data_IF_106546309833
#
_entry.id   IF_106546309833
#
_cell.length_a   1.000
_cell.length_b   1.000
_cell.length_c   1.000
_cell.angle_alpha   90.00
_cell.angle_beta   90.00
_cell.angle_gamma   90.00
#
_symmetry.space_group_name_H-M   'P 1'
#
loop_
_entity.id
_entity.type
_entity.pdbx_description
1 polymer ?
#
# COMPACT_ATOMS: atom_id res chain seq x y z
N UNK A 1 0.24 -30.90 37.95
CA UNK A 1 0.49 -29.24 37.92
C UNK A 1 1.81 -29.10 38.27
N UNK A 2 2.27 -28.81 37.78
CA UNK A 2 2.36 -27.50 36.58
C UNK A 2 2.72 -27.88 35.66
N UNK A 3 2.17 -27.24 34.24
CA UNK A 3 1.84 -25.70 33.55
C UNK A 3 2.86 -24.82 34.05
N UNK A 4 4.13 -24.82 33.22
CA UNK A 4 4.69 -23.52 32.47
C UNK A 4 4.36 -23.05 30.88
N UNK A 5 4.09 -22.29 30.81
CA UNK A 5 3.86 -21.58 29.62
C UNK A 5 5.63 -22.21 28.57
N UNK A 6 5.08 -22.26 27.07
CA UNK A 6 5.65 -21.96 26.16
C UNK A 6 4.29 -20.32 25.20
N UNK A 7 4.86 -19.13 25.67
CA UNK A 7 4.80 -18.41 24.92
C UNK A 7 4.51 -18.53 23.51
N UNK A 8 4.21 -18.64 22.76
CA UNK A 8 4.07 -18.00 21.38
C UNK A 8 4.86 -16.37 20.88
N UNK A 9 5.92 -16.48 20.71
CA UNK A 9 6.54 -15.10 20.05
C UNK A 9 5.39 -14.68 19.55
N UNK A 10 4.76 -13.62 19.88
CA UNK A 10 3.99 -12.73 19.21
C UNK A 10 4.65 -12.03 17.99
N UNK A 11 4.71 -13.32 16.79
CA UNK A 11 5.06 -12.90 15.37
C UNK A 11 4.09 -11.16 14.97
N UNK A 12 4.71 -10.11 15.76
CA UNK A 12 3.72 -8.87 14.96
C UNK A 12 3.74 -8.36 13.15
N UNK A 13 3.03 -9.97 12.89
CA UNK A 13 2.79 -9.53 10.96
C UNK A 13 2.00 -7.91 10.64
N UNK A 14 1.74 -7.02 11.69
CA UNK A 14 1.42 -5.93 10.93
C UNK A 14 2.31 -4.78 11.05
N UNK A 15 3.32 -5.11 11.57
CA UNK A 15 4.77 -4.12 11.48
C UNK A 15 5.23 -4.18 9.93
N UNK A 16 4.85 -2.95 9.24
CA UNK A 16 5.72 -2.63 8.35
C UNK A 16 6.41 -1.53 9.49
N UNK A 17 8.05 -2.13 10.04
CA UNK A 17 8.28 -1.10 11.05
C UNK A 17 8.35 0.18 10.74
N UNK A 18 8.01 1.04 11.76
CA UNK A 18 7.40 2.39 11.60
C UNK A 18 8.82 2.73 11.22
N UNK A 19 10.30 2.87 10.99
CA UNK A 19 11.10 2.87 10.43
C UNK A 19 11.20 2.66 9.06
N UNK A 20 10.83 1.62 8.98
CA UNK A 20 10.59 1.16 7.12
C UNK A 20 9.54 2.69 6.80
N UNK A 21 8.47 2.82 7.26
CA UNK A 21 7.99 3.65 6.20
C UNK A 21 8.07 4.65 6.12
N UNK A 22 8.75 5.63 7.55
CA UNK A 22 9.65 6.54 7.63
C UNK A 22 10.57 6.88 6.26
N UNK A 23 11.51 5.70 6.44
CA UNK A 23 12.31 5.42 5.15
C UNK A 23 11.70 5.71 3.67
N UNK A 24 10.96 4.83 3.67
CA UNK A 24 10.29 5.18 1.91
C UNK A 24 10.15 5.87 2.11
N UNK A 25 9.22 7.01 2.98
CA UNK A 25 8.50 8.33 2.52
C UNK A 25 9.93 9.43 2.66
N UNK A 26 10.82 9.46 3.64
CA UNK A 26 12.01 10.17 3.55
C UNK A 26 13.09 10.10 2.33
N UNK A 27 13.29 9.18 1.21
CA UNK A 27 13.99 8.50 0.29
C UNK A 27 12.93 9.50 -1.15
N UNK A 28 11.75 9.34 -0.74
CA UNK A 28 10.75 10.25 -2.04
C UNK A 28 10.90 11.66 -1.90
N UNK A 29 10.91 11.98 -0.76
CA UNK A 29 11.27 13.89 -0.75
C UNK A 29 12.57 14.18 -1.06
N UNK A 30 13.94 13.03 -0.35
CA UNK A 30 15.06 13.27 -0.69
C UNK A 30 15.53 13.21 -2.10
N UNK A 31 15.20 12.26 -3.34
CA UNK A 31 15.19 12.32 -4.76
C UNK A 31 14.79 13.44 -6.09
N UNK A 32 13.92 14.40 -5.27
CA UNK A 32 13.77 15.42 -6.35
C UNK A 32 14.48 16.80 -5.49
N UNK A 33 14.78 16.78 -4.40
CA UNK A 33 16.43 17.87 -4.18
C UNK A 33 17.22 17.62 -4.87
N UNK A 34 17.34 16.17 -5.35
CA UNK A 34 18.57 16.07 -6.48
C UNK A 34 18.37 16.01 -8.27
N UNK A 35 17.25 16.41 -8.24
CA UNK A 35 16.74 16.41 -9.89
C UNK A 35 16.80 18.05 -9.96
N UNK A 36 16.81 18.62 -10.95
CA UNK A 36 16.96 20.14 -11.41
C UNK A 36 15.19 19.80 -11.77
N UNK A 37 14.97 21.25 -11.95
CA UNK A 37 13.23 21.57 -12.05
C UNK A 37 13.21 21.31 -13.81
N UNK A 38 12.39 20.09 -14.09
CA UNK A 38 12.28 19.80 -15.59
C UNK A 38 10.97 20.68 -15.94
N UNK A 39 11.30 21.95 -17.57
CA UNK A 39 10.59 22.87 -17.72
C UNK A 39 9.37 21.86 -17.75
N UNK A 40 8.00 22.34 -17.21
CA UNK A 40 6.51 22.14 -17.84
C UNK A 40 6.44 21.76 -19.10
N UNK A 41 6.83 20.55 -19.87
CA UNK A 41 6.10 20.79 -21.59
C UNK A 41 4.75 20.42 -21.16
N UNK A 42 4.03 20.94 -21.85
CA UNK A 42 2.18 21.45 -22.22
C UNK A 42 1.95 20.35 -21.17
N UNK A 43 1.30 20.57 -20.48
CA UNK A 43 0.01 19.73 -19.41
C UNK A 43 -0.93 18.50 -21.03
N UNK A 44 0.08 17.30 -21.32
CA UNK A 44 -0.87 16.46 -22.25
C UNK A 44 -1.54 15.71 -21.44
N UNK A 45 -2.96 15.33 -21.67
CA UNK A 45 -3.59 14.30 -21.43
C UNK A 45 -2.65 13.52 -21.10
N UNK A 46 -2.66 12.82 -19.81
CA UNK A 46 -2.14 11.42 -19.33
C UNK A 46 -2.86 10.30 -20.36
N UNK A 47 -1.47 9.74 -21.05
CA UNK A 47 -2.21 8.83 -21.80
C UNK A 47 -2.84 7.37 -21.21
N UNK A 48 -2.26 7.52 -20.03
CA UNK A 48 -2.96 5.99 -19.12
C UNK A 48 -4.43 6.70 -18.61
N UNK A 49 -4.78 8.25 -17.70
CA UNK A 49 -6.18 8.68 -17.33
C UNK A 49 -6.99 9.23 -18.32
N UNK A 50 -7.51 7.83 -18.25
CA UNK A 50 -8.98 7.99 -19.76
C UNK A 50 -9.89 9.10 -18.71
N UNK A 51 -9.87 9.23 -17.27
CA UNK A 51 -10.98 9.57 -16.23
C UNK A 51 -11.36 11.65 -16.77
N UNK A 52 -9.83 12.20 -16.93
CA UNK A 52 -10.44 13.71 -16.72
C UNK A 52 -10.41 13.76 -15.32
N UNK A 53 -9.78 13.10 -14.37
CA UNK A 53 -9.15 13.34 -12.84
C UNK A 53 -8.11 13.77 -13.06
N UNK A 54 -7.62 14.63 -11.44
CA UNK A 54 -6.17 14.89 -11.69
C UNK A 54 -5.37 13.66 -11.76
N UNK A 55 -4.63 13.11 -12.48
CA UNK A 55 -3.99 12.40 -12.51
C UNK A 55 -2.44 12.39 -11.95
N UNK A 56 -2.20 10.99 -10.53
CA UNK A 56 -1.54 11.13 -10.02
C UNK A 56 0.14 11.06 -10.18
N UNK A 57 0.60 10.34 -11.73
CA UNK A 57 1.88 10.73 -12.21
C UNK A 57 2.11 11.88 -12.68
N UNK A 58 0.98 13.12 -13.71
CA UNK A 58 0.91 14.17 -13.28
C UNK A 58 1.73 15.14 -12.45
N UNK A 59 1.07 14.86 -11.04
CA UNK A 59 1.31 15.65 -9.82
C UNK A 59 2.54 15.50 -9.37
N UNK A 60 2.93 13.71 -9.75
CA UNK A 60 4.60 13.49 -8.75
C UNK A 60 5.48 14.18 -9.73
N UNK A 61 5.23 14.06 -11.00
CA UNK A 61 6.59 14.58 -11.85
C UNK A 61 6.52 16.03 -11.45
N UNK A 62 5.40 16.91 -11.59
CA UNK A 62 5.51 18.30 -11.39
C UNK A 62 6.10 18.83 -9.98
N UNK A 63 6.99 20.18 -10.37
CA UNK A 63 8.36 20.26 -9.36
C UNK A 63 6.78 21.25 -9.08
N UNK A 64 7.31 21.66 -7.60
CA UNK A 64 6.54 22.35 -7.32
C UNK A 64 7.78 23.73 -6.61
N UNK A 65 6.91 24.70 -5.80
CA UNK A 65 8.15 25.96 -5.94
C UNK A 65 8.44 25.84 -4.56
N UNK A 66 9.91 26.41 -4.69
CA UNK A 66 10.83 26.68 -3.72
C UNK A 66 10.49 26.48 -2.40
N UNK A 67 9.29 27.42 -2.20
CA UNK A 67 8.99 27.91 -0.76
C UNK A 67 8.18 26.61 -0.07
N UNK A 68 7.65 25.39 -1.14
CA UNK A 68 7.36 24.56 -0.69
C UNK A 68 7.74 23.20 0.09
N UNK A 69 9.23 22.92 -0.24
CA UNK A 69 10.31 22.31 0.08
C UNK A 69 10.65 23.19 1.58
N UNK A 70 9.74 23.02 2.44
CA UNK A 70 10.01 24.06 3.71
C UNK A 70 10.41 22.69 4.75
N UNK A 71 11.29 23.18 5.62
CA UNK A 71 11.37 21.57 6.94
C UNK A 71 10.10 21.79 7.40
N UNK A 72 8.94 22.61 8.05
CA UNK A 72 7.91 22.39 8.19
C UNK A 72 7.22 21.39 7.57
N UNK A 73 7.33 22.03 6.48
CA UNK A 73 6.43 20.54 5.08
C UNK A 73 6.82 19.21 5.59
N UNK A 74 8.01 19.37 5.27
CA UNK A 74 8.27 18.24 5.34
C UNK A 74 8.27 17.02 6.75
N UNK A 75 8.27 17.44 7.84
CA UNK A 75 7.77 17.23 8.98
C UNK A 75 6.15 17.08 9.45
N UNK A 76 5.14 17.83 8.19
CA UNK A 76 3.86 17.58 8.36
C UNK A 76 3.77 16.41 7.67
N UNK A 77 4.54 15.81 6.31
CA UNK A 77 4.33 14.98 5.66
C UNK A 77 4.85 13.76 6.11
N UNK A 78 5.95 13.76 7.32
CA UNK A 78 6.40 12.58 7.88
C UNK A 78 5.43 12.16 9.28
N UNK A 79 4.88 13.08 9.77
CA UNK A 79 3.70 12.76 10.99
C UNK A 79 2.62 12.73 10.20
N UNK A 80 1.97 12.61 9.11
CA UNK A 80 0.52 12.68 8.82
C UNK A 80 0.18 11.62 9.27
N UNK A 81 -0.90 11.23 9.71
CA UNK A 81 -1.14 10.64 10.63
C UNK A 81 -1.53 8.97 9.74
N UNK A 82 -2.69 9.45 8.25
CA UNK A 82 -3.26 8.42 7.71
C UNK A 82 -1.92 7.77 7.01
N UNK A 83 -0.82 8.22 6.39
CA UNK A 83 0.37 7.78 6.13
C UNK A 83 1.80 7.21 6.96
N UNK A 84 1.78 7.99 7.86
CA UNK A 84 2.51 7.08 9.21
C UNK A 84 2.27 5.82 9.30
N UNK A 85 1.05 5.64 9.83
CA UNK A 85 1.04 4.47 10.97
C UNK A 85 0.87 3.30 9.48
N UNK A 86 -0.17 3.29 8.69
CA UNK A 86 -0.48 2.37 7.66
C UNK A 86 -0.85 2.65 6.16
N UNK A 87 -0.74 4.04 6.15
CA UNK A 87 -1.52 4.20 5.09
C UNK A 87 -0.86 3.61 3.68
N UNK A 88 -1.28 4.07 2.51
CA UNK A 88 -0.90 3.71 1.16
C UNK A 88 0.31 5.03 0.98
N UNK A 89 1.52 4.48 0.55
CA UNK A 89 2.78 5.45 0.26
C UNK A 89 2.07 6.23 -0.80
N UNK A 90 2.33 7.74 -0.26
CA UNK A 90 2.33 9.02 -1.03
C UNK A 90 3.35 9.61 -1.56
N UNK A 91 3.65 10.20 -3.02
CA UNK A 91 4.85 11.02 -2.80
C UNK A 91 5.26 12.39 -1.94
N UNK A 92 6.17 12.92 -2.01
CA UNK A 92 6.25 14.66 -1.15
C UNK A 92 5.11 15.52 -1.86
N UNK A 93 5.36 15.25 -3.27
CA UNK A 93 4.80 16.67 -4.32
C UNK A 93 3.45 16.35 -4.02
N UNK A 94 2.78 15.34 -4.41
CA UNK A 94 1.48 14.83 -4.27
C UNK A 94 1.01 15.43 -3.32
N UNK A 95 1.59 14.89 -2.15
CA UNK A 95 1.17 15.10 -0.74
C UNK A 95 0.73 16.73 -0.82
N UNK A 96 1.85 17.67 -0.94
CA UNK A 96 2.31 18.98 -0.44
C UNK A 96 1.01 19.44 -2.03
N UNK A 97 0.72 19.24 -3.05
CA UNK A 97 0.10 19.88 -4.05
C UNK A 97 -1.32 19.39 -3.94
N UNK A 98 -1.52 18.18 -2.74
CA UNK A 98 -3.36 18.30 -2.32
C UNK A 98 -3.28 18.88 -1.40
N UNK A 99 -2.40 19.92 -0.47
CA UNK A 99 -2.79 20.35 0.54
C UNK A 99 -3.06 21.82 0.37
N UNK A 100 -2.66 22.18 -0.80
CA UNK A 100 -2.93 23.52 -1.16
C UNK A 100 -4.48 23.28 -2.17
N UNK A 101 -4.26 22.24 -3.21
CA UNK A 101 -5.51 21.99 -3.70
C UNK A 101 -5.80 20.65 -3.68
N UNK A 102 -6.93 20.83 -2.38
CA UNK A 102 -7.53 19.26 -2.08
C UNK A 102 -8.34 18.40 -3.05
N UNK A 103 -8.71 17.00 -2.97
CA UNK A 103 -9.06 16.35 -3.94
C UNK A 103 -10.21 16.62 -3.94
N UNK A 104 -10.94 16.69 -5.74
CA UNK A 104 -12.24 16.84 -6.36
C UNK A 104 -12.99 15.57 -6.66
N UNK A 105 -11.86 14.01 -6.94
CA UNK A 105 -12.20 13.33 -7.79
C UNK A 105 -13.89 12.34 -6.51
N UNK A 106 -13.88 12.77 -5.27
CA UNK A 106 -14.48 11.74 -4.63
C UNK A 106 -15.90 12.91 -3.87
N UNK A 107 -16.84 13.02 -4.42
CA UNK A 107 -18.02 13.51 -3.70
C UNK A 107 -18.14 12.74 -2.52
N UNK A 108 -18.99 13.87 -1.76
CA UNK A 108 -19.31 13.58 -0.14
C UNK A 108 -20.01 11.83 -0.04
N UNK A 109 -20.66 11.82 -1.31
CA UNK A 109 -21.78 10.57 -1.52
C UNK A 109 -20.79 9.57 -1.36
N UNK A 110 -19.87 9.59 -2.71
CA UNK A 110 -18.66 8.08 -2.65
C UNK A 110 -17.60 7.57 -2.19
N UNK A 111 -17.28 8.78 -0.76
CA UNK A 111 -16.75 8.91 0.37
C UNK A 111 -17.75 7.80 1.21
N UNK A 112 -18.84 8.32 2.00
CA UNK A 112 -19.73 7.53 2.31
C UNK A 112 -19.68 6.21 1.78
N UNK A 113 -20.17 5.92 0.67
CA UNK A 113 -20.11 4.51 0.12
C UNK A 113 -19.04 3.55 0.09
N UNK A 114 -17.90 4.58 -0.06
CA UNK A 114 -16.82 3.74 0.21
C UNK A 114 -16.48 3.55 1.63
N UNK A 115 -17.00 4.59 2.54
CA UNK A 115 -16.85 4.38 4.59
C UNK A 115 -17.79 3.06 4.35
N UNK A 116 -18.79 2.57 4.02
CA UNK A 116 -20.15 1.52 3.53
C UNK A 116 -19.66 0.34 3.80
N UNK A 117 -19.23 0.16 2.07
CA UNK A 117 -18.05 -0.90 1.87
C UNK A 117 -17.18 -1.61 2.44
N UNK A 118 -16.33 -0.46 3.38
CA UNK A 118 -15.81 -0.64 4.42
C UNK A 118 -16.68 -1.67 5.48
N UNK A 119 -17.09 -1.17 6.03
CA UNK A 119 -18.16 -1.60 6.69
C UNK A 119 -18.49 -3.32 6.93
N UNK A 120 -19.04 -2.88 5.51
CA UNK A 120 -19.74 -4.52 5.13
C UNK A 120 -18.31 -5.31 4.59
N UNK A 121 -16.95 -4.91 4.59
CA UNK A 121 -16.40 -6.31 4.50
C UNK A 121 -15.59 -6.22 5.96
N UNK A 122 -15.58 -5.48 7.08
CA UNK A 122 -15.06 -5.66 8.42
C UNK A 122 -16.31 -6.48 8.75
N UNK A 123 -17.06 -6.48 8.49
CA UNK A 123 -18.43 -7.59 9.10
C UNK A 123 -18.32 -8.73 8.10
N UNK A 124 -17.95 -8.80 7.49
CA UNK A 124 -17.43 -10.10 6.58
C UNK A 124 -16.35 -10.44 6.96
N UNK A 125 -15.13 -9.83 7.31
CA UNK A 125 -14.08 -10.73 8.15
C UNK A 125 -14.25 -11.23 9.60
N UNK A 126 -15.04 -10.29 10.26
CA UNK A 126 -15.82 -11.17 11.53
C UNK A 126 -16.76 -12.23 11.43
N UNK A 127 -17.42 -12.26 10.40
CA UNK A 127 -18.27 -13.53 10.17
C UNK A 127 -17.35 -14.57 9.54
N UNK A 128 -16.21 -14.14 8.80
CA UNK A 128 -15.00 -15.32 8.15
C UNK A 128 -14.92 -16.19 9.49
N UNK A 129 -13.94 -15.15 10.34
CA UNK A 129 -13.29 -15.56 11.42
C UNK A 129 -14.21 -16.25 12.48
N UNK A 130 -14.92 -16.06 12.70
CA UNK A 130 -16.49 -16.97 13.32
C UNK A 130 -16.81 -17.84 12.81
N UNK A 131 -16.95 -18.17 11.39
CA UNK A 131 -17.25 -19.71 10.92
C UNK A 131 -16.02 -20.41 10.33
N UNK A 132 -15.33 -19.97 10.02
CA UNK A 132 -13.41 -20.55 9.38
C UNK A 132 -12.73 -20.45 10.40
N UNK A 133 -12.21 -21.40 10.64
CA UNK A 133 -10.86 -21.69 11.45
C UNK A 133 -9.58 -21.88 11.16
N UNK A 134 -9.59 -21.47 9.77
CA UNK A 134 -8.35 -21.68 9.01
C UNK A 134 -7.16 -20.80 9.84
N UNK A 135 -6.73 -19.96 10.43
CA UNK A 135 -5.84 -19.25 11.10
C UNK A 135 -5.52 -20.50 12.18
N UNK A 136 -6.39 -20.85 12.96
CA UNK A 136 -6.07 -21.77 13.90
C UNK A 136 -6.06 -23.04 13.48
N UNK A 137 -6.13 -23.99 12.21
CA UNK A 137 -5.80 -25.00 11.65
C UNK A 137 -4.21 -24.42 11.54
N UNK A 138 -4.01 -23.18 10.74
CA UNK A 138 -2.48 -23.16 10.23
C UNK A 138 -1.30 -22.85 11.56
N UNK A 139 -1.85 -22.56 12.66
CA UNK A 139 -0.85 -22.03 13.72
C UNK A 139 -1.06 -23.76 15.02
N UNK A 140 -2.00 -24.88 14.73
CA UNK A 140 -2.00 -25.67 15.86
C UNK A 140 -0.88 -26.97 15.36
N UNK A 141 -0.45 -26.60 14.46
CA UNK A 141 0.62 -27.71 13.92
C UNK A 141 0.05 -29.21 13.18
N UNK A 142 -1.30 -29.25 13.36
CA UNK A 142 -2.07 -30.22 12.90
C UNK A 142 -2.01 -30.81 11.32
N UNK A 143 -1.39 -29.92 10.45
CA UNK A 143 -0.70 -29.91 9.05
C UNK A 143 -0.27 -30.84 8.68
N UNK A 144 0.28 -31.31 9.77
CA UNK A 144 0.71 -33.22 9.03
C UNK A 144 -0.31 -34.11 8.91
N UNK A 145 -1.11 -33.99 9.90
CA UNK A 145 -2.12 -34.38 9.75
C UNK A 145 -3.61 -34.79 8.75
N UNK A 146 -3.70 -33.69 7.96
CA UNK A 146 -4.55 -32.72 7.33
C UNK A 146 -4.26 -33.85 5.53
N UNK A 147 -5.56 -34.41 5.15
CA UNK A 147 -4.78 -34.62 3.44
C UNK A 147 -4.09 -33.60 2.60
N UNK A 148 -3.66 -33.54 1.31
CA UNK A 148 -3.05 -32.66 0.79
C UNK A 148 -4.30 -31.75 0.11
N UNK A 149 -5.72 -32.21 -0.26
CA UNK A 149 -6.54 -31.39 -0.81
C UNK A 149 -7.29 -30.47 0.77
N UNK A 150 -7.32 -30.87 1.81
CA UNK A 150 -7.77 -30.39 3.22
C UNK A 150 -6.70 -29.03 3.60
N UNK A 151 -5.06 -29.53 3.19
CA UNK A 151 -3.97 -28.26 3.01
C UNK A 151 -4.58 -27.28 2.11
N UNK A 152 -4.93 -27.50 0.86
CA UNK A 152 -4.87 -26.68 -0.61
C UNK A 152 -6.29 -25.52 0.56
N UNK A 153 -7.65 -26.09 1.27
CA UNK A 153 -8.20 -25.18 1.84
C UNK A 153 -8.42 -24.57 1.90
N UNK A 154 -7.42 -25.31 3.49
CA UNK A 154 -6.69 -24.16 4.66
C UNK A 154 -5.73 -23.17 4.31
N UNK A 155 -4.99 -23.29 3.35
CA UNK A 155 -3.99 -22.78 2.72
C UNK A 155 -4.58 -21.57 1.64
N UNK A 156 -5.72 -21.67 1.10
CA UNK A 156 -6.53 -20.82 0.25
C UNK A 156 -7.89 -19.93 1.26
N UNK A 157 -8.12 -20.63 2.31
CA UNK A 157 -8.42 -20.00 3.59
C UNK A 157 -8.09 -18.48 4.07
N UNK A 158 -6.35 -18.95 4.34
CA UNK A 158 -5.52 -18.23 5.27
C UNK A 158 -5.39 -17.17 4.50
N UNK A 159 -4.78 -16.98 2.58
CA UNK A 159 -4.27 -16.27 2.15
C UNK A 159 -5.53 -15.30 1.81
N UNK A 160 -6.56 -15.95 1.40
CA UNK A 160 -7.86 -14.93 1.44
C UNK A 160 -8.47 -14.00 2.69
N UNK A 161 -7.84 -14.31 4.29
CA UNK A 161 -8.19 -13.87 5.34
C UNK A 161 -7.29 -12.77 5.76
N UNK A 162 -5.64 -13.39 4.80
CA UNK A 162 -4.85 -12.31 4.67
C UNK A 162 -4.67 -11.48 4.28
N UNK A 163 -5.34 -11.18 2.64
CA UNK A 163 -5.79 -10.42 2.20
C UNK A 163 -6.81 -9.57 2.59
N UNK A 164 -8.40 -10.04 2.86
CA UNK A 164 -9.33 -9.15 3.81
C UNK A 164 -8.80 -8.22 4.42
N UNK A 165 -7.95 -8.48 5.49
CA UNK A 165 -7.53 -7.98 6.96
C UNK A 165 -6.29 -6.63 6.28
N UNK A 166 -5.60 -7.14 5.33
CA UNK A 166 -4.57 -6.11 5.29
C UNK A 166 -5.36 -4.84 4.07
N UNK A 167 -6.15 -5.25 2.86
CA UNK A 167 -7.19 -4.60 2.59
C UNK A 167 -7.97 -3.71 3.42
N UNK A 168 -8.68 -4.11 4.25
CA UNK A 168 -9.26 -3.12 5.66
C UNK A 168 -8.20 -2.16 6.60
N UNK A 169 -7.11 -2.70 6.24
CA UNK A 169 -6.17 -1.64 7.37
C UNK A 169 -6.08 -0.40 6.13
N UNK A 170 -5.66 -0.57 5.05
CA UNK A 170 -5.10 0.16 3.68
C UNK A 170 -6.06 0.70 3.79
N UNK A 171 -7.48 0.65 3.52
CA UNK A 171 -8.76 1.64 3.13
C UNK A 171 -9.02 2.47 4.68
N UNK A 172 -8.96 1.64 5.50
CA UNK A 172 -9.15 2.31 6.90
C UNK A 172 -8.29 3.72 6.58
N UNK A 173 -7.06 3.51 6.51
CA UNK A 173 -6.30 5.10 6.51
C UNK A 173 -6.23 5.48 5.14
N UNK A 174 -6.60 5.10 4.16
CA UNK A 174 -7.16 5.69 2.61
C UNK A 174 -8.12 6.72 2.79
N UNK A 175 -9.62 6.32 3.63
CA UNK A 175 -10.37 6.44 3.57
C UNK A 175 -9.90 8.05 5.03
N UNK A 176 -9.68 7.95 5.99
CA UNK A 176 -9.45 9.01 6.53
C UNK A 176 -8.33 10.01 5.43
N UNK A 177 -7.12 9.61 4.86
CA UNK A 177 -6.69 11.00 3.64
C UNK A 177 -7.63 11.36 3.11
N UNK A 178 -8.69 10.32 2.53
CA UNK A 178 -10.20 11.43 1.34
C UNK A 178 -10.56 12.06 2.57
N UNK A 179 -11.30 11.91 3.40
CA UNK A 179 -12.03 12.62 4.22
C UNK A 179 -10.88 14.45 4.34
N UNK A 180 -9.82 13.78 4.52
CA UNK A 180 -8.85 15.23 4.69
C UNK A 180 -8.41 15.95 3.93
N UNK A 181 -9.38 15.15 2.74
CA UNK A 181 -8.55 16.16 1.34
C UNK A 181 -7.24 15.36 0.38
N UNK A 182 -6.80 14.76 1.00
CA UNK A 182 -5.58 13.79 0.55
C UNK A 182 -5.81 12.76 -0.29
N UNK A 183 -5.90 12.38 -1.32
CA UNK A 183 -5.82 11.33 -2.76
C UNK A 183 -5.11 10.40 -2.47
N UNK A 184 -4.89 9.64 -1.63
CA UNK A 184 -4.17 8.50 -2.09
C UNK A 184 -4.03 6.78 -2.85
N UNK A 185 -3.31 6.57 -3.31
CA UNK A 185 -3.36 5.18 -4.44
C UNK A 185 -4.13 3.92 -3.22
N UNK A 186 -4.98 3.27 -4.31
CA UNK A 186 -5.51 2.26 -3.61
C UNK A 186 -4.79 1.17 -3.67
N UNK A 187 -4.59 0.53 -2.45
CA UNK A 187 -2.94 -0.75 -2.04
C UNK A 187 -3.87 -1.43 -2.78
N UNK A 188 -4.93 -2.11 -2.56
CA UNK A 188 -6.06 -3.50 -3.19
C UNK A 188 -7.05 -3.52 -4.22
N UNK A 189 -6.26 -3.17 -5.56
CA UNK A 189 -7.54 -2.42 -6.74
C UNK A 189 -7.90 -4.29 -6.85
N UNK A 190 -7.62 -5.03 -6.76
CA UNK A 190 -7.92 -6.49 -7.09
C UNK A 190 -7.62 -7.38 -5.45
N UNK A 191 -8.77 -8.38 -5.75
CA UNK A 191 -9.06 -9.51 -5.39
C UNK A 191 -7.97 -10.46 -5.17
N UNK A 192 -7.26 -11.66 -4.52
CA UNK A 192 -6.22 -12.25 -4.72
C UNK A 192 -6.96 -13.25 -6.08
N UNK A 193 -8.53 -14.13 -6.03
CA UNK A 193 -8.93 -14.70 -6.62
C UNK A 193 -8.86 -14.19 -8.31
N UNK A 194 -8.69 -12.84 -8.05
CA UNK A 194 -8.88 -12.11 -9.67
C UNK A 194 -7.53 -11.96 -10.57
N UNK A 195 -6.14 -12.39 -9.85
CA UNK A 195 -5.08 -12.48 -10.28
C UNK A 195 -4.58 -13.85 -11.30
N UNK A 196 -4.67 -13.85 -12.69
CA UNK A 196 -4.06 -14.90 -13.57
C UNK A 196 -3.12 -15.08 -13.69
N UNK A 197 -2.15 -14.20 -12.91
CA UNK A 197 -0.57 -13.98 -13.23
C UNK A 197 0.39 -13.44 -12.28
N UNK A 198 1.51 -13.70 -12.02
CA UNK A 198 1.72 -13.31 -10.79
C UNK A 198 2.48 -11.86 -10.63
N UNK A 199 2.80 -11.45 -11.73
CA UNK A 199 2.84 -10.01 -11.96
C UNK A 199 1.75 -9.16 -11.75
N UNK A 200 0.79 -9.52 -11.96
CA UNK A 200 -0.73 -8.79 -11.57
C UNK A 200 -0.99 -8.61 -10.13
N UNK A 201 -0.46 -10.13 -9.50
CA UNK A 201 -0.45 -10.33 -8.01
C UNK A 201 0.53 -9.19 -7.35
N UNK A 202 1.97 -9.08 -7.36
CA UNK A 202 2.75 -8.46 -6.92
C UNK A 202 2.25 -6.69 -7.56
N UNK A 203 1.28 -6.17 -8.69
CA UNK A 203 1.40 -5.18 -9.15
C UNK A 203 0.01 -4.87 -8.07
N UNK A 204 -0.99 -5.67 -7.81
CA UNK A 204 -2.12 -5.30 -6.79
C UNK A 204 -2.39 -5.70 -5.51
N UNK A 205 -1.17 -6.70 -4.86
CA UNK A 205 -1.10 -6.06 -3.47
C UNK A 205 -0.78 -5.48 -2.45
N UNK A 206 0.21 -4.68 -3.21
CA UNK A 206 0.74 -3.64 -2.16
C UNK A 206 1.02 -2.40 -3.02
N UNK A 207 -0.14 -1.86 -3.84
CA UNK A 207 -0.02 -1.34 -5.03
C UNK A 207 0.75 -0.08 -5.29
N UNK A 208 0.20 1.37 -3.93
CA UNK A 208 1.73 1.99 -3.81
C UNK A 208 3.27 1.68 -3.52
N UNK A 209 3.03 0.75 -3.09
CA UNK A 209 4.52 0.35 -2.72
C UNK A 209 5.27 -0.43 -3.86
N UNK A 210 4.37 -1.28 -4.39
CA UNK A 210 5.35 -1.93 -5.86
C UNK A 210 5.22 -0.48 -6.96
N UNK A 211 5.01 0.60 -6.91
CA UNK A 211 4.62 1.79 -7.47
C UNK A 211 6.30 2.50 -6.92
N UNK A 212 6.67 2.56 -5.54
CA UNK A 212 7.74 3.36 -4.68
C UNK A 212 8.58 2.39 -5.46
N UNK A 213 8.71 0.91 -5.69
CA UNK A 213 10.01 0.44 -5.65
C UNK A 213 10.50 0.30 -7.07
N UNK A 214 9.07 -0.03 -8.08
CA UNK A 214 9.67 0.78 -9.57
C UNK A 214 10.20 1.88 -9.46
N UNK A 215 9.63 3.16 -8.88
CA UNK A 215 10.59 3.91 -9.00
C UNK A 215 11.68 4.54 -8.26
N UNK A 216 12.10 4.14 -7.18
CA UNK A 216 12.83 4.27 -6.24
C UNK A 216 13.95 3.30 -6.55
N UNK A 217 13.81 2.51 -6.84
CA UNK A 217 15.03 1.05 -6.89
C UNK A 217 14.72 0.56 -8.84
N UNK A 218 14.03 0.19 -9.08
CA UNK A 218 13.70 -0.91 -10.29
C UNK A 218 14.11 -0.09 -11.55
N UNK A 219 13.87 1.52 -11.99
CA UNK A 219 14.45 2.25 -12.46
C UNK A 219 16.16 2.45 -12.31
N UNK A 220 16.35 3.18 -11.25
CA UNK A 220 17.99 4.10 -10.95
C UNK A 220 18.61 2.17 -11.42
N UNK A 221 18.14 1.41 -11.09
CA UNK A 221 19.01 0.03 -11.10
C UNK A 221 19.26 -0.40 -12.55
N UNK A 222 18.27 0.61 -13.95
CA UNK A 222 18.49 0.19 -15.21
C UNK A 222 16.99 -0.48 -16.01
N UNK A 223 16.35 -0.91 -14.86
CA UNK A 223 14.78 -0.68 -15.53
C UNK A 223 15.17 -2.45 -16.01
N UNK A 224 14.29 -2.03 -17.23
CA UNK A 224 14.05 -3.65 -18.25
C UNK A 224 15.60 -4.13 -18.62
N UNK A 225 16.60 -3.28 -18.95
CA UNK A 225 17.66 -3.72 -19.40
C UNK A 225 18.39 -4.70 -18.40
N UNK A 226 18.20 -4.49 -17.05
CA UNK A 226 18.80 -5.68 -15.88
C UNK A 226 17.74 -6.03 -15.53
N UNK A 227 16.66 -6.88 -16.04
CA UNK A 227 15.35 -7.37 -15.04
C UNK A 227 15.49 -8.70 -14.44
N UNK A 228 16.39 -9.21 -14.61
CA UNK A 228 16.49 -10.38 -13.83
C UNK A 228 17.60 -10.04 -12.15
N UNK A 229 18.71 -9.22 -12.52
CA UNK A 229 18.88 -8.95 -11.39
C UNK A 229 18.32 -7.85 -10.60
N UNK A 230 17.52 -7.13 -11.08
CA UNK A 230 16.75 -6.11 -10.02
C UNK A 230 15.93 -6.60 -9.49
N UNK A 231 15.08 -7.78 -9.97
CA UNK A 231 14.19 -9.02 -9.30
C UNK A 231 15.19 -9.30 -8.18
N UNK A 232 16.08 -9.78 -8.36
CA UNK A 232 16.57 -10.64 -6.92
C UNK A 232 17.15 -9.34 -6.04
N UNK A 233 17.28 -7.85 -6.28
CA UNK A 233 17.68 -7.11 -5.09
C UNK A 233 16.39 -6.56 -4.74
N UNK A 234 15.37 -6.45 -5.34
CA UNK A 234 14.00 -5.82 -5.29
C UNK A 234 13.50 -6.81 -4.08
N UNK A 235 13.59 -8.13 -4.55
CA UNK A 235 12.77 -8.96 -3.42
C UNK A 235 13.56 -9.48 -2.23
N UNK A 236 14.96 -9.65 -2.25
CA UNK A 236 15.76 -9.30 -0.92
C UNK A 236 15.68 -8.11 -0.18
N UNK A 237 15.47 -6.89 -0.93
CA UNK A 237 15.01 -6.09 -0.08
C UNK A 237 13.49 -5.84 0.45
N UNK A 238 12.67 -6.52 0.06
CA UNK A 238 11.52 -6.67 0.85
C UNK A 238 11.35 -7.71 1.86
N UNK A 239 12.27 -8.89 1.37
CA UNK A 239 12.16 -9.72 2.98
C UNK A 239 13.11 -9.35 3.97
N UNK A 240 13.75 -8.81 3.68
CA UNK A 240 14.36 -7.93 5.17
C UNK A 240 13.41 -7.18 5.58
#
# INVERSE_FOLDING_TARGET
>A
MPCYDNKPHNVDCCGLNKTWQLILLSIDCGFKWMDKPHTPEALQRCEVCSSGKTCYHALQEKGLHIEKYSFCMYMCYLIYAPLYISGPILSFNVFAAQLEMPQKSYSLVRMCFYGFRWCLAFFLMELMTHFFYYNAFAKSGLWWQLSPFQIFIVAYGVINFMWLKFFLIWRFFRFWSLVNGVETPENMPRCISNCHDLETFWKSWHASYNRWLVRYMYIPLGGSKRKLLNIWVIFTFVAI
#
